data_IF_601345591515
#
_entry.id   IF_601345591515
#
_cell.length_a   1.000
_cell.length_b   1.000
_cell.length_c   1.000
_cell.angle_alpha   90.00
_cell.angle_beta   90.00
_cell.angle_gamma   90.00
#
_symmetry.space_group_name_H-M   'P 1'
#
loop_
_entity.id
_entity.type
_entity.pdbx_description
1 polymer ?
#
# COMPACT_ATOMS: atom_id res chain seq x y z
N UNK A 1 14.38 9.08 5.43
CA UNK A 1 13.31 8.71 6.55
C UNK A 1 13.41 7.46 7.34
N UNK A 2 13.79 6.31 6.48
CA UNK A 2 13.83 5.09 7.14
C UNK A 2 15.27 4.60 8.59
N UNK A 3 16.43 5.87 7.85
CA UNK A 3 17.01 5.53 9.29
C UNK A 3 17.32 6.98 9.90
N UNK A 4 15.91 8.00 9.62
CA UNK A 4 15.94 9.18 10.44
C UNK A 4 16.68 9.35 12.16
N UNK A 5 17.01 8.23 12.74
CA UNK A 5 17.12 7.58 14.34
C UNK A 5 19.13 7.08 13.94
N UNK A 6 19.56 7.50 12.92
CA UNK A 6 21.23 7.29 12.75
C UNK A 6 21.18 5.69 12.75
N UNK A 7 20.06 4.71 12.51
CA UNK A 7 20.31 3.04 11.75
C UNK A 7 18.88 2.73 11.04
N UNK A 8 19.01 2.38 9.85
CA UNK A 8 18.07 2.14 9.00
C UNK A 8 16.97 0.93 9.72
N UNK A 9 15.53 1.01 9.67
CA UNK A 9 14.19 0.88 10.08
C UNK A 9 13.34 0.54 9.53
N UNK A 10 12.51 -0.20 9.83
CA UNK A 10 11.33 -0.18 9.19
C UNK A 10 10.72 0.93 9.38
N UNK A 11 9.61 1.24 8.61
CA UNK A 11 8.93 2.34 8.10
C UNK A 11 7.06 1.94 8.92
N UNK A 12 6.73 0.79 9.25
CA UNK A 12 5.82 0.25 9.55
C UNK A 12 5.91 -0.01 10.87
N UNK A 13 5.13 0.24 12.24
CA UNK A 13 4.64 -0.57 13.33
C UNK A 13 3.60 -1.23 13.52
N UNK A 14 3.72 -2.38 14.34
CA UNK A 14 2.65 -3.44 14.27
C UNK A 14 2.48 -3.52 15.50
N UNK A 15 1.54 -3.18 16.69
CA UNK A 15 1.25 -3.46 17.91
C UNK A 15 0.08 -3.94 18.32
N UNK A 16 -0.53 -4.76 19.05
CA UNK A 16 -1.97 -5.48 19.76
C UNK A 16 -2.13 -3.96 20.94
N UNK A 17 -3.59 -3.53 20.08
CA UNK A 17 -4.31 -2.74 21.33
C UNK A 17 -4.48 -3.49 22.46
N UNK A 18 -5.85 -2.56 23.67
CA UNK A 18 -5.89 -3.58 24.92
C UNK A 18 -7.27 -4.14 24.65
N UNK A 19 -7.78 -4.18 23.43
CA UNK A 19 -8.46 -4.93 23.18
C UNK A 19 -8.28 -6.05 22.60
N UNK A 20 -7.03 -6.32 22.27
CA UNK A 20 -6.37 -7.94 21.27
C UNK A 20 -6.79 -7.32 19.86
N UNK A 21 -6.62 -6.13 19.05
CA UNK A 21 -6.96 -5.53 17.91
C UNK A 21 -5.66 -5.32 17.14
N UNK A 22 -4.56 -6.04 15.93
CA UNK A 22 -3.85 -5.49 15.67
C UNK A 22 -3.89 -4.13 15.12
N UNK A 23 -2.83 -3.23 15.39
CA UNK A 23 -2.73 -2.04 14.93
C UNK A 23 -1.45 -1.53 14.06
N UNK A 24 -1.93 -0.97 12.90
CA UNK A 24 -0.56 -0.80 12.05
C UNK A 24 -0.35 0.92 12.18
N UNK A 25 0.67 1.06 12.73
CA UNK A 25 1.32 2.49 12.14
C UNK A 25 2.58 2.88 11.57
N UNK A 26 2.13 3.94 10.28
CA UNK A 26 3.40 3.89 9.73
C UNK A 26 3.57 5.92 9.52
N UNK A 27 4.53 6.09 9.19
CA UNK A 27 5.09 7.77 8.59
C UNK A 27 6.08 7.68 7.89
N UNK A 28 6.01 8.18 6.19
CA UNK A 28 7.26 8.67 5.31
C UNK A 28 6.48 9.98 5.12
N UNK A 29 7.69 10.47 3.97
CA UNK A 29 7.47 11.96 3.69
C UNK A 29 6.96 11.34 2.35
N UNK A 30 5.51 12.21 2.21
CA UNK A 30 5.45 11.97 0.28
C UNK A 30 5.37 13.07 -0.49
N UNK A 31 5.96 13.16 -1.37
CA UNK A 31 5.81 14.25 -2.42
C UNK A 31 5.17 13.85 -3.42
N UNK A 32 3.77 13.94 -3.35
CA UNK A 32 2.73 14.34 -4.58
C UNK A 32 2.07 14.96 -5.05
N UNK A 33 1.46 15.41 -6.54
CA UNK A 33 0.88 15.77 -7.00
C UNK A 33 -0.61 15.88 -7.21
N UNK A 34 -1.51 16.78 -7.60
CA UNK A 34 -2.96 16.02 -8.25
C UNK A 34 -3.10 17.44 -9.55
N UNK A 35 -2.30 18.42 -9.58
CA UNK A 35 -2.26 18.77 -10.82
C UNK A 35 -1.40 19.35 -11.45
N UNK A 36 -0.77 18.84 -12.90
CA UNK A 36 0.42 19.49 -13.58
C UNK A 36 0.80 18.14 -14.08
N UNK A 37 1.92 18.17 -15.45
CA UNK A 37 2.88 17.36 -15.31
C UNK A 37 2.00 16.46 -15.76
N UNK A 38 2.39 14.70 -15.75
CA UNK A 38 2.01 13.53 -16.38
C UNK A 38 0.75 13.37 -15.83
N UNK A 39 0.40 14.15 -14.72
CA UNK A 39 -1.42 13.92 -14.50
C UNK A 39 -1.95 14.52 -15.32
N UNK A 40 -1.55 15.71 -15.71
CA UNK A 40 -2.67 16.60 -16.96
C UNK A 40 -2.39 15.85 -18.81
N UNK A 41 -1.41 15.11 -18.84
CA UNK A 41 -0.92 14.75 -20.17
C UNK A 41 -1.47 13.47 -20.15
N UNK A 42 -0.98 12.53 -19.25
CA UNK A 42 -1.35 11.17 -19.58
C UNK A 42 -2.72 10.91 -19.67
N UNK A 43 -3.40 9.95 -20.44
CA UNK A 43 -4.83 9.94 -20.50
C UNK A 43 -4.86 8.51 -19.13
N UNK A 44 -4.07 7.23 -19.33
CA UNK A 44 -4.33 6.69 -17.78
C UNK A 44 -4.46 7.18 -16.20
N UNK A 45 -3.59 8.16 -16.31
CA UNK A 45 -3.56 8.89 -14.83
C UNK A 45 -4.57 9.79 -14.76
N UNK A 46 -4.81 10.29 -15.95
CA UNK A 46 -6.30 10.84 -15.71
C UNK A 46 -7.53 10.26 -15.31
N UNK A 47 -7.67 8.67 -15.77
CA UNK A 47 -8.42 7.67 -15.72
C UNK A 47 -8.56 7.21 -14.27
N UNK A 48 -7.34 7.45 -13.87
CA UNK A 48 -7.03 6.84 -12.18
C UNK A 48 -7.52 7.87 -11.44
N UNK A 49 -7.13 9.08 -11.00
CA UNK A 49 -7.24 10.25 -10.44
C UNK A 49 -8.80 10.10 -10.61
N UNK A 50 -9.73 10.19 -11.83
CA UNK A 50 -11.36 10.13 -11.95
C UNK A 50 -11.66 8.66 -11.02
N UNK A 51 -11.48 7.73 -11.45
CA UNK A 51 -11.85 6.71 -10.65
C UNK A 51 -11.22 6.74 -9.05
N UNK A 52 -10.36 7.08 -8.69
CA UNK A 52 -10.12 7.72 -7.10
C UNK A 52 -10.95 8.82 -6.22
N UNK A 53 -11.61 9.57 -7.58
CA UNK A 53 -12.86 10.55 -6.65
C UNK A 53 -11.73 11.46 -6.47
N UNK A 54 -10.42 11.86 -6.50
CA UNK A 54 -9.67 12.47 -5.50
C UNK A 54 -9.86 14.11 -5.93
N UNK A 55 -9.94 15.09 -5.39
CA UNK A 55 -9.90 16.38 -5.37
C UNK A 55 -8.80 17.40 -4.47
N UNK A 56 -8.12 16.68 -3.51
CA UNK A 56 -7.08 17.21 -2.87
C UNK A 56 -5.68 16.35 -3.07
N UNK A 57 -4.64 17.29 -2.85
CA UNK A 57 -2.82 16.47 -2.69
C UNK A 57 -2.90 15.16 -1.30
N UNK A 58 -3.89 15.68 -0.26
CA UNK A 58 -4.23 15.16 0.93
C UNK A 58 -4.95 13.84 0.94
N UNK A 59 -5.80 13.84 -0.05
CA UNK A 59 -7.06 12.67 -0.21
C UNK A 59 -5.59 11.71 -0.90
N UNK A 60 -4.81 12.03 -2.09
CA UNK A 60 -3.84 11.04 -2.93
C UNK A 60 -2.91 10.76 -1.99
N UNK A 61 -2.41 11.69 -0.93
CA UNK A 61 -1.50 11.20 -0.13
C UNK A 61 -2.18 10.42 0.84
N UNK A 62 -3.28 9.89 1.45
CA UNK A 62 -3.50 8.89 1.95
C UNK A 62 -3.91 7.92 1.32
N UNK A 63 -4.60 7.88 0.53
CA UNK A 63 -4.51 6.52 -0.31
C UNK A 63 -3.31 6.06 -0.72
N UNK A 64 -2.76 6.66 -0.81
CA UNK A 64 -0.89 6.29 -1.60
C UNK A 64 -0.31 5.52 -0.26
N UNK A 65 -0.86 6.36 1.13
CA UNK A 65 -0.21 5.78 2.07
C UNK A 65 -0.78 4.56 2.60
N UNK A 66 -1.89 4.37 3.21
CA UNK A 66 -3.11 3.29 3.08
C UNK A 66 -2.50 2.10 2.30
N UNK A 67 -2.45 2.53 1.03
CA UNK A 67 -2.23 1.40 -0.01
C UNK A 67 -0.87 0.65 0.18
N UNK A 68 0.09 1.52 0.95
CA UNK A 68 1.36 1.34 1.38
C UNK A 68 1.30 -0.06 2.63
N UNK A 69 0.82 0.99 3.77
CA UNK A 69 0.73 0.12 4.76
C UNK A 69 -0.35 -1.36 4.86
N UNK A 70 -1.72 -1.73 3.59
CA UNK A 70 -2.24 -2.75 3.12
C UNK A 70 -0.95 -3.81 2.78
N UNK A 71 -0.24 -3.04 1.72
CA UNK A 71 1.09 -4.14 1.20
C UNK A 71 1.22 -4.82 2.21
N UNK A 72 2.07 -3.62 3.01
CA UNK A 72 3.02 -4.40 4.26
C UNK A 72 2.35 -5.57 4.94
N UNK A 73 0.98 -5.01 4.84
CA UNK A 73 0.02 -6.22 6.07
C UNK A 73 0.12 -7.65 5.77
N UNK A 74 -0.37 -7.53 4.49
CA UNK A 74 -0.80 -8.45 3.38
C UNK A 74 0.67 -9.33 3.06
N UNK A 75 1.73 -8.55 2.97
CA UNK A 75 3.45 -9.11 2.94
C UNK A 75 3.60 -9.93 4.37
N UNK A 76 3.52 -9.26 5.14
CA UNK A 76 3.34 -10.09 6.68
C UNK A 76 2.75 -10.77 7.04
N UNK A 77 1.27 -10.80 6.70
CA UNK A 77 0.53 -12.07 7.41
C UNK A 77 0.67 -13.11 6.38
N UNK A 78 0.75 -13.29 5.09
CA UNK A 78 1.82 -14.28 4.03
C UNK A 78 2.66 -15.21 4.37
N UNK A 79 3.83 -13.90 5.08
CA UNK A 79 5.13 -14.49 5.45
C UNK A 79 4.86 -15.31 6.97
N UNK A 80 4.01 -15.03 7.55
CA UNK A 80 3.37 -15.60 9.14
C UNK A 80 2.73 -16.63 9.03
N UNK A 81 1.99 -17.05 7.97
CA UNK A 81 0.89 -18.10 8.18
C UNK A 81 1.28 -19.17 7.34
N UNK A 82 0.96 -18.67 5.95
CA UNK A 82 0.88 -19.94 4.23
C UNK A 82 1.82 -19.70 3.88
N UNK A 83 3.05 -19.01 3.69
CA UNK A 83 4.36 -18.93 3.06
C UNK A 83 3.69 -17.80 1.40
N UNK A 84 4.85 -17.11 0.84
CA UNK A 84 4.35 -16.41 -0.04
C UNK A 84 4.07 -17.15 -1.15
N UNK A 85 4.25 -18.63 -1.10
CA UNK A 85 4.45 -19.61 -2.50
C UNK A 85 3.22 -20.13 -2.79
N UNK A 86 2.34 -20.85 -1.62
CA UNK A 86 0.62 -21.13 -1.85
C UNK A 86 -0.15 -19.75 -1.94
N UNK A 87 0.13 -18.48 -1.52
CA UNK A 87 -0.55 -17.44 -2.38
C UNK A 87 -0.34 -17.17 -3.28
N UNK A 88 0.67 -17.53 -4.29
CA UNK A 88 1.01 -17.47 -5.91
C UNK A 88 0.39 -18.32 -6.52
N UNK A 89 0.50 -19.87 -5.86
CA UNK A 89 0.00 -20.92 -6.12
C UNK A 89 -1.95 -20.74 -6.51
N UNK A 90 -2.41 -20.05 -5.37
CA UNK A 90 -3.81 -20.16 -5.38
C UNK A 90 -4.35 -19.11 -6.60
N UNK A 91 -3.20 -17.72 -7.04
CA UNK A 91 -3.60 -17.28 -8.18
C UNK A 91 -3.43 -17.90 -9.50
N UNK A 92 -2.56 -18.91 -9.47
CA UNK A 92 -2.31 -19.36 -10.30
C UNK A 92 -3.49 -20.87 -10.70
N UNK A 93 -3.35 -21.41 -9.97
CA UNK A 93 -4.44 -22.69 -10.08
C UNK A 93 -5.68 -21.84 -10.08
N UNK A 94 -6.49 -20.58 -10.21
CA UNK A 94 -7.07 -19.69 -10.60
C UNK A 94 -7.24 -19.16 -12.42
N UNK A 95 -6.39 -19.72 -13.46
CA UNK A 95 -6.32 -19.45 -14.23
C UNK A 95 -6.29 -21.11 -15.45
N UNK A 96 -5.82 -21.71 -14.27
CA UNK A 96 -5.92 -23.03 -14.99
C UNK A 96 -7.67 -23.86 -14.72
N UNK A 97 -8.10 -23.15 -14.43
CA UNK A 97 -10.07 -23.64 -14.09
C UNK A 97 -11.23 -22.72 -15.28
N UNK A 98 -9.77 -22.25 -16.38
CA UNK A 98 -10.93 -21.45 -17.14
C UNK A 98 -10.55 -22.11 -18.55
N UNK A 99 -10.31 -23.33 -18.49
CA UNK A 99 -10.79 -24.24 -20.27
C UNK A 99 -12.11 -24.94 -20.02
#
# INVERSE_FOLDING_TARGET
YAAKSGTYRSLTKWAKDASGNLIGDFELPLSVGIVGGVIQHHPIAKICTKILGISTVQELSCVIAVAGLAQNFAAMYALATEGIQKGHMKLHARKEGKN
#
